data_IF_113943362695
#
_entry.id   IF_113943362695
#
_cell.length_a   1.000
_cell.length_b   1.000
_cell.length_c   1.000
_cell.angle_alpha   90.00
_cell.angle_beta   90.00
_cell.angle_gamma   90.00
#
_symmetry.space_group_name_H-M   'P 1'
#
loop_
_entity.id
_entity.type
_entity.pdbx_description
1 polymer ?
#
# COMPACT_ATOMS: atom_id res chain seq x y z
N UNK A 1 16.98 41.84 -16.68
CA UNK A 1 15.73 41.57 -16.89
C UNK A 1 15.87 40.70 -17.77
N UNK A 2 16.29 38.98 -17.57
CA UNK A 2 15.94 38.02 -18.62
C UNK A 2 14.71 37.10 -18.72
N UNK A 3 14.33 37.34 -19.91
CA UNK A 3 13.02 36.81 -20.67
C UNK A 3 13.32 35.34 -20.01
N UNK A 4 13.01 34.70 -19.05
CA UNK A 4 12.53 33.47 -18.69
C UNK A 4 11.21 32.82 -19.73
N UNK A 5 11.46 32.08 -20.71
CA UNK A 5 10.40 32.08 -21.50
C UNK A 5 9.32 30.65 -20.99
N UNK A 6 8.29 30.40 -21.55
CA UNK A 6 7.11 29.96 -20.93
C UNK A 6 7.70 28.29 -21.23
N UNK A 7 8.42 27.90 -22.47
CA UNK A 7 9.51 27.07 -22.64
C UNK A 7 10.05 26.02 -20.98
N UNK A 8 10.42 26.83 -20.58
CA UNK A 8 11.34 26.77 -18.94
C UNK A 8 10.70 25.80 -18.32
N UNK A 9 9.29 26.49 -18.13
CA UNK A 9 7.98 25.92 -17.42
C UNK A 9 7.73 24.75 -17.50
N UNK A 10 7.21 24.61 -18.70
CA UNK A 10 6.92 23.28 -19.57
C UNK A 10 8.01 22.27 -19.39
N UNK A 11 9.24 22.41 -19.44
CA UNK A 11 10.36 21.85 -18.91
C UNK A 11 10.29 21.08 -18.00
N UNK A 12 10.34 21.68 -17.06
CA UNK A 12 10.19 21.70 -14.90
C UNK A 12 9.01 20.34 -14.77
N UNK A 13 7.98 20.75 -15.88
CA UNK A 13 6.46 19.50 -15.69
C UNK A 13 6.97 18.61 -16.10
N UNK A 14 7.70 18.18 -17.05
CA UNK A 14 7.97 17.20 -18.03
C UNK A 14 8.78 16.18 -17.02
N UNK A 15 10.02 16.62 -16.17
CA UNK A 15 10.81 15.71 -15.40
C UNK A 15 10.29 15.55 -13.69
N UNK A 16 9.05 15.96 -13.58
CA UNK A 16 8.57 15.53 -12.25
C UNK A 16 7.72 14.30 -12.74
N UNK A 17 8.38 13.32 -12.67
CA UNK A 17 7.51 11.64 -13.37
C UNK A 17 6.55 11.92 -12.36
N UNK A 18 5.34 11.35 -13.23
CA UNK A 18 4.28 11.12 -12.51
C UNK A 18 4.45 9.86 -11.80
N UNK A 19 4.06 10.49 -10.10
CA UNK A 19 4.02 8.60 -9.57
C UNK A 19 2.74 8.42 -9.69
N UNK A 20 2.27 7.39 -11.26
CA UNK A 20 1.28 7.02 -11.06
C UNK A 20 0.35 6.49 -10.04
N UNK A 21 -0.42 7.05 -9.55
CA UNK A 21 -1.15 6.65 -8.70
C UNK A 21 -2.43 5.79 -8.92
N UNK A 22 -2.27 4.18 -8.47
CA UNK A 22 -3.52 3.57 -8.80
C UNK A 22 -4.30 3.66 -7.83
N UNK A 23 -6.09 3.80 -8.58
CA UNK A 23 -7.32 4.02 -7.63
C UNK A 23 -7.27 2.69 -6.80
N UNK A 24 -7.89 2.73 -5.41
CA UNK A 24 -8.03 1.90 -4.63
C UNK A 24 -9.00 1.83 -3.75
N UNK A 25 -9.63 0.83 -3.46
CA UNK A 25 -10.76 0.95 -2.49
C UNK A 25 -10.44 0.55 -0.95
N UNK A 26 -11.15 1.06 -0.10
CA UNK A 26 -10.62 0.81 1.32
C UNK A 26 -11.67 -0.48 1.96
N UNK A 27 -10.63 -1.55 2.20
CA UNK A 27 -11.85 -2.63 2.16
C UNK A 27 -11.76 -2.86 3.95
N UNK A 28 -11.96 -1.92 4.84
CA UNK A 28 -11.85 -2.32 6.10
C UNK A 28 -13.13 -2.47 6.91
N UNK A 29 -13.87 -3.64 6.77
CA UNK A 29 -14.92 -3.96 7.55
C UNK A 29 -14.87 -2.95 8.87
N UNK A 30 -15.72 -1.98 9.60
CA UNK A 30 -15.67 -1.16 10.25
C UNK A 30 -16.36 -2.20 11.12
N UNK A 31 -15.95 -3.11 12.22
CA UNK A 31 -16.15 -4.04 13.01
C UNK A 31 -16.72 -2.98 14.45
N UNK A 32 -17.09 -2.01 14.27
CA UNK A 32 -17.58 -0.41 15.05
C UNK A 32 -18.84 -0.91 15.96
N UNK A 33 -19.13 -1.64 16.98
CA UNK A 33 -20.09 -1.99 17.72
C UNK A 33 -19.61 -0.79 18.75
N UNK A 34 -20.46 0.47 18.67
CA UNK A 34 -20.94 1.55 19.24
C UNK A 34 -19.31 1.61 20.37
N UNK A 35 -19.16 2.39 19.61
CA UNK A 35 -19.01 3.71 21.06
C UNK A 35 -17.16 4.02 21.38
N UNK A 36 -15.74 4.07 20.54
CA UNK A 36 -14.72 4.55 20.97
C UNK A 36 -14.11 5.40 19.42
N UNK A 37 -14.64 6.35 19.17
CA UNK A 37 -13.61 7.21 18.42
C UNK A 37 -12.35 8.03 19.09
N UNK A 38 -11.89 7.23 19.54
CA UNK A 38 -10.66 7.72 20.08
C UNK A 38 -9.38 6.84 19.31
N UNK A 39 -8.39 8.49 19.17
CA UNK A 39 -7.47 8.02 18.91
C UNK A 39 -6.68 7.70 19.45
N UNK A 40 -6.16 6.61 19.58
CA UNK A 40 -5.39 5.54 19.79
C UNK A 40 -4.16 5.27 19.23
N UNK A 41 -3.00 5.11 19.64
CA UNK A 41 -1.63 5.09 19.70
C UNK A 41 -1.83 3.11 19.14
N UNK A 42 -1.18 3.12 17.81
CA UNK A 42 -1.12 1.32 17.36
C UNK A 42 0.32 0.72 17.26
N UNK A 43 0.35 0.06 18.23
CA UNK A 43 1.22 -0.97 18.41
C UNK A 43 1.53 -1.94 16.97
N UNK A 44 2.64 -1.72 16.06
CA UNK A 44 2.57 -2.17 14.77
C UNK A 44 2.90 -3.42 14.76
N UNK A 45 2.18 -4.67 14.52
CA UNK A 45 2.89 -5.72 14.26
C UNK A 45 2.64 -6.68 12.75
N UNK A 46 1.78 -7.40 12.34
CA UNK A 46 2.56 -8.07 10.92
C UNK A 46 1.64 -7.64 9.53
N UNK A 47 2.68 -8.17 8.56
CA UNK A 47 1.34 -7.40 7.10
C UNK A 47 1.54 -8.03 6.53
N UNK A 48 0.40 -8.15 5.99
CA UNK A 48 -0.51 -9.53 5.03
C UNK A 48 -0.88 -8.41 3.63
N UNK A 49 -0.15 -9.21 2.40
CA UNK A 49 -0.81 -8.80 1.04
C UNK A 49 -1.71 -10.43 0.24
N UNK A 50 -2.70 -10.42 0.54
CA UNK A 50 -3.97 -11.39 -0.06
C UNK A 50 -4.08 -10.87 -1.49
N UNK A 51 -4.16 -11.83 -2.11
CA UNK A 51 -4.62 -11.87 -3.53
C UNK A 51 -5.75 -12.64 -4.17
N UNK A 52 -7.00 -12.25 -4.75
CA UNK A 52 -7.86 -12.79 -5.30
C UNK A 52 -7.34 -13.74 -6.45
N UNK A 53 -7.50 -15.14 -6.14
CA UNK A 53 -7.36 -15.99 -7.51
C UNK A 53 -9.00 -15.77 -8.59
N UNK A 54 -8.94 -15.93 -9.39
CA UNK A 54 -9.97 -16.05 -10.83
C UNK A 54 -11.29 -16.56 -10.29
N UNK A 55 -10.97 -17.81 -9.23
CA UNK A 55 -11.96 -18.46 -8.52
C UNK A 55 -12.72 -17.06 -7.16
N UNK A 56 -12.37 -15.98 -7.07
CA UNK A 56 -12.70 -15.23 -6.14
C UNK A 56 -12.06 -15.86 -4.71
N UNK A 57 -11.45 -16.18 -4.61
CA UNK A 57 -10.59 -16.99 -3.01
C UNK A 57 -9.35 -16.19 -3.03
N UNK A 58 -9.04 -15.79 -1.99
CA UNK A 58 -7.60 -15.18 -1.44
C UNK A 58 -6.84 -15.79 -1.07
N UNK A 59 -5.82 -15.41 -1.77
CA UNK A 59 -4.26 -16.44 -1.52
C UNK A 59 -3.69 -15.86 -0.38
N UNK A 60 -2.91 -16.45 0.79
CA UNK A 60 -2.11 -14.69 1.87
C UNK A 60 -0.59 -15.50 0.99
N UNK A 61 -0.05 -14.33 0.74
CA UNK A 61 1.15 -13.78 -0.03
C UNK A 61 1.95 -13.77 1.34
N UNK A 62 2.36 -14.88 1.99
CA UNK A 62 3.15 -13.99 3.32
C UNK A 62 4.62 -13.11 2.67
N UNK A 63 4.85 -11.86 2.68
CA UNK A 63 6.08 -11.53 2.42
C UNK A 63 7.08 -11.82 3.41
N UNK A 64 8.37 -11.88 3.08
CA UNK A 64 9.74 -12.54 4.48
C UNK A 64 9.03 -11.43 5.18
N UNK A 65 9.33 -12.03 6.40
CA UNK A 65 9.01 -11.26 7.77
C UNK A 65 10.21 -10.11 8.41
N UNK A 66 9.47 -9.27 8.03
CA UNK A 66 10.11 -7.69 8.17
C UNK A 66 9.53 -6.94 8.98
N UNK A 67 10.41 -6.37 9.97
CA UNK A 67 9.79 -5.36 11.01
C UNK A 67 8.82 -4.45 10.60
N UNK A 68 7.65 -3.88 10.02
CA UNK A 68 6.87 -3.27 9.49
C UNK A 68 7.41 -1.55 10.09
N UNK A 69 7.72 -1.50 10.76
CA UNK A 69 8.47 -0.22 11.26
C UNK A 69 9.68 -0.27 10.57
N UNK A 70 10.56 -0.54 9.93
CA UNK A 70 11.51 -0.16 8.69
C UNK A 70 11.46 0.24 7.56
N UNK A 71 9.09 -0.05 7.38
CA UNK A 71 8.85 0.50 6.50
C UNK A 71 8.01 1.69 6.69
N UNK A 72 7.87 2.37 7.79
CA UNK A 72 7.05 3.58 8.00
C UNK A 72 8.05 4.38 8.41
N UNK A 73 7.43 5.65 7.33
CA UNK A 73 7.72 7.19 7.73
C UNK A 73 6.72 8.11 8.50
N UNK A 74 6.85 8.75 10.05
CA UNK A 74 8.45 8.54 10.76
C UNK A 74 7.90 7.28 11.47
N UNK A 75 8.94 6.55 11.82
CA UNK A 75 9.21 5.09 12.54
C UNK A 75 8.35 4.80 13.88
N UNK A 76 8.29 3.91 14.15
CA UNK A 76 7.46 3.71 15.10
C UNK A 76 7.64 3.91 16.30
N UNK A 77 6.73 4.53 17.81
CA UNK A 77 5.62 4.02 17.77
C UNK A 77 4.95 4.40 16.61
N UNK A 78 3.90 4.11 16.43
CA UNK A 78 2.46 5.35 15.64
C UNK A 78 1.74 5.68 16.81
N UNK A 79 1.76 6.79 16.41
CA UNK A 79 0.45 7.75 17.31
C UNK A 79 -0.11 8.47 17.22
N UNK A 80 -1.49 8.74 17.37
CA UNK A 80 -2.62 8.87 17.05
C UNK A 80 -2.45 10.34 16.39
N UNK A 81 -3.07 10.62 15.26
CA UNK A 81 -3.59 12.30 15.18
C UNK A 81 -2.18 12.36 14.04
N UNK A 82 -1.38 11.57 13.63
CA UNK A 82 -0.18 11.63 12.93
C UNK A 82 -0.44 11.32 11.59
N UNK A 83 -0.12 12.13 10.79
CA UNK A 83 0.53 11.23 9.21
C UNK A 83 2.00 10.33 9.23
N UNK A 84 1.57 9.15 8.88
CA UNK A 84 2.54 8.10 8.50
C UNK A 84 2.48 7.61 7.08
N UNK A 85 3.39 7.59 6.27
CA UNK A 85 4.13 6.73 5.10
C UNK A 85 4.46 5.42 5.04
N UNK A 86 3.48 4.25 4.72
CA UNK A 86 4.27 2.73 4.58
C UNK A 86 4.66 2.74 3.28
N UNK A 87 5.96 2.20 3.23
CA UNK A 87 6.45 1.98 1.70
C UNK A 87 7.14 0.70 1.49
N UNK A 88 6.98 -0.15 0.80
CA UNK A 88 7.40 -1.76 0.90
C UNK A 88 7.81 -1.74 -0.53
N UNK A 89 9.33 -2.68 -0.92
CA UNK A 89 9.45 -3.31 -2.46
C UNK A 89 10.00 -4.60 -2.13
N UNK A 90 9.33 -4.98 -3.22
CA UNK A 90 9.76 -7.37 -2.99
C UNK A 90 9.34 -6.87 -4.60
N UNK A 91 10.33 -8.35 -4.96
CA UNK A 91 10.25 -8.95 -6.19
C UNK A 91 9.18 -9.98 -6.62
N UNK A 92 8.10 -9.71 -7.44
CA UNK A 92 7.42 -10.32 -8.09
C UNK A 92 8.14 -11.71 -8.51
N UNK A 93 7.91 -12.76 -7.31
CA UNK A 93 7.91 -14.36 -8.14
C UNK A 93 7.40 -15.13 -9.38
N UNK A 94 8.23 -15.84 -10.00
CA UNK A 94 7.67 -16.35 -10.90
C UNK A 94 6.45 -17.55 -11.04
N UNK A 95 6.04 -17.52 -9.94
CA UNK A 95 5.03 -18.44 -9.72
C UNK A 95 3.91 -17.51 -9.38
N UNK A 96 3.46 -16.14 -9.44
CA UNK A 96 2.86 -15.48 -9.86
C UNK A 96 1.47 -15.73 -11.41
N UNK A 97 0.86 -16.42 -10.97
CA UNK A 97 -0.21 -16.62 -12.31
C UNK A 97 0.10 -15.25 -12.69
N UNK A 98 0.13 -14.88 -14.34
CA UNK A 98 -0.46 -13.95 -15.10
C UNK A 98 -1.55 -13.30 -15.06
N UNK A 99 -1.77 -12.42 -15.58
CA UNK A 99 -3.62 -11.73 -15.60
C UNK A 99 -3.59 -10.92 -14.37
N UNK A 100 -5.19 -10.23 -14.77
CA UNK A 100 -6.32 -9.52 -14.06
C UNK A 100 -6.23 -10.17 -12.47
N UNK A 101 -5.88 -9.51 -11.27
CA UNK A 101 -5.55 -9.89 -9.87
C UNK A 101 -6.13 -8.79 -8.84
N UNK A 102 -6.91 -9.06 -8.20
CA UNK A 102 -7.49 -7.78 -7.19
C UNK A 102 -6.42 -8.34 -5.84
N UNK A 103 -6.02 -7.55 -5.55
CA UNK A 103 -4.68 -7.59 -4.95
C UNK A 103 -5.32 -6.46 -3.24
N UNK A 104 -5.11 -7.66 -2.40
CA UNK A 104 -5.66 -6.99 -1.22
C UNK A 104 -4.50 -6.45 0.07
N UNK A 105 -3.44 -5.10 0.10
CA UNK A 105 -3.03 -4.90 0.48
C UNK A 105 -3.84 -4.70 2.80
N UNK A 106 -3.08 -5.33 3.80
CA UNK A 106 -3.30 -5.48 4.99
C UNK A 106 -2.66 -5.60 6.06
N UNK A 107 -2.75 -4.22 6.87
CA UNK A 107 -1.41 -3.80 8.01
C UNK A 107 -2.59 -3.93 9.19
N UNK A 108 -1.28 -4.71 10.20
CA UNK A 108 -2.12 -5.37 11.46
C UNK A 108 -1.39 -5.12 12.44
N UNK A 109 -2.02 -4.68 13.65
CA UNK A 109 -1.39 -4.18 14.92
C UNK A 109 -1.08 -5.59 15.43
N UNK A 110 -0.24 -5.78 16.79
CA UNK A 110 0.58 -6.50 17.80
C UNK A 110 -0.73 -7.61 18.00
N UNK A 111 -2.14 -7.44 17.94
CA UNK A 111 -2.70 -8.24 18.32
C UNK A 111 -3.81 -8.81 16.95
N UNK A 112 -2.77 -8.91 16.05
CA UNK A 112 -3.50 -8.76 14.86
C UNK A 112 -4.69 -8.64 14.65
N UNK A 113 -5.41 -7.52 14.55
CA UNK A 113 -6.48 -6.53 14.03
C UNK A 113 -5.66 -5.85 12.88
N UNK A 114 -6.49 -5.81 12.32
CA UNK A 114 -6.41 -4.86 10.62
C UNK A 114 -6.62 -3.24 11.39
N UNK A 115 -5.65 -2.47 10.76
CA UNK A 115 -6.21 -1.51 10.87
C UNK A 115 -6.04 -0.22 10.31
N UNK A 116 -5.42 -0.93 8.84
CA UNK A 116 -5.28 -0.50 6.83
C UNK A 116 -5.82 -1.60 6.24
N UNK A 117 -7.16 -1.26 5.42
CA UNK A 117 -7.06 -2.36 4.06
C UNK A 117 -7.51 -1.91 3.16
N UNK A 118 -6.50 -2.12 2.20
CA UNK A 118 -6.77 -1.26 0.68
C UNK A 118 -6.78 -2.56 -0.43
N UNK A 119 -7.44 -2.17 -1.08
CA UNK A 119 -7.50 -3.11 -2.36
C UNK A 119 -7.21 -2.41 -3.69
N UNK A 120 -7.05 -2.90 -4.76
CA UNK A 120 -6.34 -2.23 -6.02
C UNK A 120 -6.44 -3.40 -7.16
N UNK A 121 -6.59 -3.09 -8.22
CA UNK A 121 -6.34 -3.95 -9.48
C UNK A 121 -5.24 -4.10 -9.91
N UNK A 122 -4.60 -5.27 -9.84
CA UNK A 122 -3.07 -5.83 -10.71
C UNK A 122 -3.33 -6.47 -12.09
N UNK A 123 -2.32 -6.18 -12.60
CA UNK A 123 -2.04 -6.82 -14.03
C UNK A 123 -0.51 -7.75 -14.06
N UNK A 124 -0.38 -8.81 -13.86
CA UNK A 124 0.87 -9.18 -13.95
C UNK A 124 1.21 -9.40 -15.19
N UNK A 125 2.18 -8.76 -15.75
CA UNK A 125 2.78 -9.62 -17.35
C UNK A 125 4.14 -10.68 -17.08
N UNK A 126 3.24 -11.03 -17.99
CA UNK A 126 5.11 -12.52 -18.01
C UNK A 126 6.14 -11.70 -18.96
N UNK A 127 7.17 -12.59 -18.67
CA UNK A 127 8.31 -11.84 -18.95
C UNK A 127 8.25 -11.46 -20.09
N UNK A 128 8.41 -10.19 -20.83
CA UNK A 128 8.56 -9.71 -22.04
C UNK A 128 9.86 -10.74 -22.94
N UNK A 129 9.34 -10.57 -24.29
CA UNK A 129 9.94 -11.90 -25.26
C UNK A 129 10.87 -10.86 -25.60
#
# INVERSE_FOLDING_TARGET
>A
MQFFGPLICCLILYLSGVTEATIFTDCEHSTGLLGDFLYKDIEPGDFRVLKTNVDGEFEVYALPPSDMCNHLTPACPIRAGRNYTYSFTDQVMMFFRQGLLDARWVLLDAKNETFVCVEFPLDIKGPEN
#
